data_IF_357487642861
#
_entry.id   IF_357487642861
#
_cell.length_a   1.000
_cell.length_b   1.000
_cell.length_c   1.000
_cell.angle_alpha   90.00
_cell.angle_beta   90.00
_cell.angle_gamma   90.00
#
_symmetry.space_group_name_H-M   'P 1'
#
loop_
_entity.id
_entity.type
_entity.pdbx_description
1 polymer ?
#
# COMPACT_ATOMS: atom_id res chain seq x y z
N UNK A 1 -1.47 86.14 6.04
CA UNK A 1 -0.24 85.00 5.89
C UNK A 1 -0.74 83.81 5.17
N UNK A 2 -0.31 83.52 4.04
CA UNK A 2 -0.59 82.09 3.10
C UNK A 2 -1.62 81.27 3.82
N UNK A 3 -2.66 81.23 2.54
CA UNK A 3 -2.85 80.95 1.14
C UNK A 3 -3.06 79.14 1.40
N UNK A 4 -3.59 78.36 1.01
CA UNK A 4 -4.61 78.30 -0.35
C UNK A 4 -5.90 77.53 -0.18
N UNK A 5 -7.20 77.39 -0.97
CA UNK A 5 -8.42 76.72 -0.98
C UNK A 5 -8.30 76.40 -2.04
N UNK A 6 -8.94 75.80 -2.92
CA UNK A 6 -9.66 74.48 -2.62
C UNK A 6 -9.81 72.94 -3.52
N UNK A 7 -11.04 72.40 -4.09
CA UNK A 7 -11.99 71.70 -3.39
C UNK A 7 -12.33 70.21 -3.75
N UNK A 8 -13.42 69.58 -2.73
CA UNK A 8 -13.63 67.76 -3.01
C UNK A 8 -14.12 67.79 -4.72
N UNK A 9 -13.69 67.02 -5.30
CA UNK A 9 -14.84 65.98 -5.75
C UNK A 9 -14.63 64.54 -5.62
N UNK A 10 -15.56 63.48 -5.33
CA UNK A 10 -16.43 62.34 -5.84
C UNK A 10 -15.46 61.14 -6.16
N UNK A 11 -15.67 60.13 -6.07
CA UNK A 11 -15.09 58.95 -6.29
C UNK A 11 -14.99 58.39 -7.30
N UNK A 12 -14.39 57.38 -8.18
CA UNK A 12 -14.19 56.39 -8.87
C UNK A 12 -14.47 55.16 -8.37
N UNK A 13 -15.41 54.02 -8.95
CA UNK A 13 -15.37 52.88 -9.08
C UNK A 13 -14.08 52.05 -9.70
N UNK A 14 -14.05 51.10 -8.75
CA UNK A 14 -13.53 49.45 -9.34
C UNK A 14 -11.86 49.56 -9.17
N UNK A 15 -11.48 48.59 -8.40
CA UNK A 15 -10.79 47.76 -8.40
C UNK A 15 -9.86 47.09 -7.64
N UNK A 16 -10.36 45.88 -6.64
CA UNK A 16 -10.44 44.77 -5.96
C UNK A 16 -8.52 45.02 -5.85
N UNK A 17 -8.19 45.26 -5.39
CA UNK A 17 -6.25 45.04 -4.66
C UNK A 17 -6.47 45.20 -3.34
N UNK A 18 -6.23 44.52 -2.56
CA UNK A 18 -6.17 44.41 -1.12
C UNK A 18 -5.42 42.98 -0.59
N UNK A 19 -4.29 42.87 -1.05
CA UNK A 19 -3.23 42.66 0.03
C UNK A 19 -3.75 42.52 1.50
N UNK A 20 -4.13 41.64 1.88
CA UNK A 20 -4.63 41.44 3.45
C UNK A 20 -3.15 39.92 3.87
N UNK A 21 -2.25 40.47 4.24
CA UNK A 21 -1.61 39.27 5.15
C UNK A 21 -2.52 39.61 6.29
N UNK A 22 -3.39 37.80 6.62
CA UNK A 22 -4.49 37.36 7.38
C UNK A 22 -3.71 35.65 7.91
N UNK A 23 -2.08 35.98 9.00
CA UNK A 23 -1.97 34.83 9.42
C UNK A 23 -2.97 34.77 10.25
N UNK A 24 -4.07 33.57 10.75
CA UNK A 24 -4.25 32.82 11.96
C UNK A 24 -5.16 32.34 11.07
N UNK A 25 -5.50 31.26 11.38
CA UNK A 25 -5.65 29.70 12.27
C UNK A 25 -5.06 28.68 11.62
N UNK A 26 -4.36 28.03 12.36
CA UNK A 26 -4.79 26.27 12.72
C UNK A 26 -4.47 25.14 11.24
N UNK A 27 -3.19 25.37 10.40
CA UNK A 27 -2.41 24.51 9.58
C UNK A 27 -2.19 23.03 10.54
N UNK A 28 -3.46 22.81 11.20
CA UNK A 28 -2.98 21.48 12.21
C UNK A 28 -2.54 20.35 11.93
N UNK A 29 -2.75 20.32 10.43
CA UNK A 29 -2.50 18.59 10.12
C UNK A 29 -1.31 18.33 8.91
N UNK A 30 -0.57 17.28 9.13
CA UNK A 30 0.75 16.82 8.48
C UNK A 30 -0.05 16.26 7.09
N UNK A 31 0.50 17.34 6.03
CA UNK A 31 0.58 17.32 4.44
C UNK A 31 1.35 16.34 4.44
N UNK A 32 0.74 15.27 3.47
CA UNK A 32 1.11 14.20 2.69
C UNK A 32 2.30 15.18 1.67
N UNK A 33 3.78 14.35 1.80
CA UNK A 33 4.73 15.03 1.58
C UNK A 33 5.32 15.26 -0.62
N UNK A 34 4.41 14.22 -1.00
CA UNK A 34 3.64 13.90 -2.30
C UNK A 34 2.66 13.27 -2.73
N UNK A 35 1.78 13.36 -3.28
CA UNK A 35 0.35 12.90 -4.01
C UNK A 35 0.47 12.87 -5.39
N UNK A 36 0.26 12.10 -6.25
CA UNK A 36 -0.05 11.52 -7.25
C UNK A 36 -1.48 10.79 -7.89
N UNK A 37 -1.69 11.59 -9.02
CA UNK A 37 -2.80 10.31 -9.62
C UNK A 37 -2.36 9.28 -10.48
N UNK A 38 -2.59 7.98 -10.48
CA UNK A 38 -2.15 7.23 -11.16
C UNK A 38 -2.26 7.31 -12.98
N UNK A 39 -3.60 8.11 -13.29
CA UNK A 39 -3.95 7.95 -15.05
C UNK A 39 -4.06 6.60 -15.56
N UNK A 40 -3.80 7.35 -17.03
CA UNK A 40 -4.40 5.78 -17.86
C UNK A 40 -2.69 5.23 -18.13
N UNK A 41 -1.85 5.76 -17.33
CA UNK A 41 0.08 4.76 -17.58
C UNK A 41 -0.77 4.37 -16.97
N UNK A 42 -0.49 4.21 -15.10
CA UNK A 42 -0.45 3.36 -14.24
C UNK A 42 -1.93 2.83 -13.95
N UNK A 43 -3.25 3.45 -13.53
CA UNK A 43 -4.47 3.02 -13.57
C UNK A 43 -4.83 1.49 -14.17
N UNK A 44 -4.30 0.67 -14.27
CA UNK A 44 -4.77 -0.40 -15.20
C UNK A 44 -5.97 -1.36 -14.78
N UNK A 45 -5.86 -0.94 -13.48
CA UNK A 45 -7.80 -1.63 -12.98
C UNK A 45 -9.11 -1.28 -13.22
N UNK A 46 -9.64 -1.59 -12.07
CA UNK A 46 -11.66 -1.31 -12.50
C UNK A 46 -11.13 -0.56 -11.40
N UNK A 47 -11.07 -0.73 -10.39
CA UNK A 47 -11.52 -0.25 -9.05
C UNK A 47 -11.42 1.60 -9.29
N UNK A 48 -13.01 2.03 -9.48
CA UNK A 48 -13.35 3.06 -9.50
C UNK A 48 -13.30 4.11 -7.55
N UNK A 49 -12.03 4.83 -8.32
CA UNK A 49 -12.07 6.51 -6.86
C UNK A 49 -13.56 6.50 -7.05
N UNK A 50 -13.94 6.59 -5.39
CA UNK A 50 -15.52 7.44 -5.38
C UNK A 50 -15.26 8.67 -5.56
N UNK A 51 -16.04 9.12 -6.29
CA UNK A 51 -16.59 10.96 -6.13
C UNK A 51 -17.03 11.14 -4.85
N UNK A 52 -16.56 12.32 -4.14
CA UNK A 52 -16.34 12.98 -2.79
C UNK A 52 -16.42 14.23 -2.41
N UNK A 53 -16.78 15.31 -2.16
CA UNK A 53 -16.46 16.58 -1.88
C UNK A 53 -15.59 16.12 -0.71
N UNK A 54 -15.63 15.13 -0.06
CA UNK A 54 -14.41 15.53 1.34
C UNK A 54 -13.09 15.10 1.25
N UNK A 55 -12.99 14.42 -0.11
CA UNK A 55 -11.78 13.62 -0.19
C UNK A 55 -10.91 14.27 -0.50
N UNK A 56 -10.53 15.34 -0.28
CA UNK A 56 -9.05 16.02 -0.55
C UNK A 56 -8.68 16.20 1.30
N UNK A 57 -9.84 16.46 2.10
CA UNK A 57 -9.80 16.84 3.43
C UNK A 57 -9.66 15.21 4.13
N UNK A 58 -9.65 13.94 3.64
CA UNK A 58 -9.69 12.72 4.19
C UNK A 58 -7.87 12.31 3.98
N UNK A 59 -7.93 12.42 2.82
CA UNK A 59 -6.21 12.82 2.25
C UNK A 59 -5.37 13.56 2.86
N UNK A 60 -5.80 14.75 3.32
CA UNK A 60 -4.52 15.59 4.46
C UNK A 60 -5.06 15.02 5.87
N UNK A 61 -6.00 14.34 6.06
CA UNK A 61 -6.47 13.99 7.84
C UNK A 61 -5.82 12.98 8.16
N UNK A 62 -5.04 11.89 6.95
CA UNK A 62 -4.61 10.86 7.01
C UNK A 62 -3.75 10.56 8.25
N UNK A 63 -3.17 11.06 7.99
CA UNK A 63 -1.93 11.51 8.56
C UNK A 63 -2.46 11.40 10.61
N UNK A 64 -3.56 11.75 10.88
CA UNK A 64 -4.03 11.45 12.50
C UNK A 64 -4.42 10.05 12.53
N UNK A 65 -4.26 8.96 11.64
CA UNK A 65 -5.15 7.72 11.68
C UNK A 65 -4.20 6.56 11.85
N UNK A 66 -2.58 7.41 12.38
CA UNK A 66 -1.55 6.25 12.38
C UNK A 66 -1.34 5.85 13.85
N UNK A 67 -1.09 4.62 14.44
CA UNK A 67 -0.86 4.33 15.53
C UNK A 67 0.53 3.83 15.44
N UNK A 68 1.02 3.62 17.08
CA UNK A 68 2.35 2.44 16.84
C UNK A 68 2.21 1.29 16.31
N UNK A 69 2.71 0.36 15.17
CA UNK A 69 2.89 -0.77 15.08
C UNK A 69 3.52 -2.07 16.33
N UNK A 70 2.68 -2.90 16.59
CA UNK A 70 3.18 -3.99 17.56
C UNK A 70 4.74 -4.57 16.86
N UNK A 71 4.53 -4.16 15.59
CA UNK A 71 5.97 -5.15 14.92
C UNK A 71 6.25 -4.35 13.83
N UNK A 72 7.85 -4.82 13.34
CA UNK A 72 8.68 -4.19 12.31
C UNK A 72 8.01 -5.08 10.86
N UNK A 73 7.60 -5.69 10.66
CA UNK A 73 7.81 -6.23 9.54
C UNK A 73 6.45 -6.37 9.15
N UNK A 74 5.56 -6.68 7.86
CA UNK A 74 4.83 -6.74 6.77
C UNK A 74 3.66 -7.88 7.92
N UNK A 75 2.99 -7.64 8.64
CA UNK A 75 1.52 -8.60 8.85
C UNK A 75 0.34 -8.85 8.49
N UNK A 76 -0.63 -7.79 7.82
CA UNK A 76 -1.36 -7.96 7.25
C UNK A 76 -1.76 -7.42 5.68
N UNK A 77 -2.81 -7.88 4.71
CA UNK A 77 -2.86 -7.04 3.38
C UNK A 77 -3.31 -5.43 3.76
N UNK A 78 -2.82 -4.82 2.46
CA UNK A 78 -2.90 -3.47 2.59
C UNK A 78 -4.55 -3.19 2.34
N UNK A 79 -5.20 -3.99 2.06
CA UNK A 79 -7.28 -3.77 2.38
C UNK A 79 -7.39 -2.79 2.99
N UNK A 80 -8.20 -1.82 2.44
CA UNK A 80 -8.31 -0.57 3.66
C UNK A 80 -10.28 -1.36 4.05
N UNK A 81 -10.49 -2.63 4.05
CA UNK A 81 -11.56 -2.90 4.73
C UNK A 81 -10.76 -2.96 6.48
N UNK A 82 -11.51 -2.78 7.24
CA UNK A 82 -11.43 -3.37 8.69
C UNK A 82 -11.86 -4.41 8.83
N UNK A 83 -10.11 -5.51 9.21
CA UNK A 83 -10.80 -7.04 9.31
C UNK A 83 -11.23 -7.24 10.83
N UNK A 84 -10.74 -8.05 11.73
CA UNK A 84 -11.17 -9.21 12.58
C UNK A 84 -9.84 -8.85 13.49
N UNK A 85 -8.80 -8.79 13.13
CA UNK A 85 -7.24 -8.79 13.45
C UNK A 85 -7.18 -7.28 14.37
N UNK A 86 -7.44 -7.32 15.80
CA UNK A 86 -6.75 -6.47 15.98
C UNK A 86 -6.16 -5.46 16.70
N UNK A 87 -4.91 -7.06 15.99
CA UNK A 87 -3.39 -5.62 15.95
C UNK A 87 -2.88 -5.01 15.23
N UNK A 88 -2.41 -3.85 15.44
CA UNK A 88 -1.97 -2.78 14.37
C UNK A 88 -0.68 -3.42 13.65
N UNK A 89 -0.88 -4.22 12.74
CA UNK A 89 0.66 -4.85 12.35
C UNK A 89 0.71 -3.82 10.79
N UNK A 90 2.00 -3.70 10.63
CA UNK A 90 2.61 -3.06 8.81
C UNK A 90 1.49 -3.86 7.78
N UNK A 91 1.51 -3.04 6.57
CA UNK A 91 0.90 -3.39 5.96
C UNK A 91 1.37 -3.86 4.15
N UNK A 92 0.77 -4.72 3.43
CA UNK A 92 1.10 -4.59 1.90
C UNK A 92 0.73 -5.62 1.21
N UNK A 93 0.82 -5.61 0.01
CA UNK A 93 -0.06 -6.20 -0.81
C UNK A 93 -0.07 -7.70 -0.89
N UNK A 94 -1.58 -8.06 0.21
CA UNK A 94 -1.76 -9.54 0.18
C UNK A 94 -0.95 -10.54 1.36
N UNK A 95 -0.47 -9.77 2.67
CA UNK A 95 0.12 -9.94 3.72
C UNK A 95 0.84 -10.80 3.98
N UNK A 96 0.91 -12.23 4.90
CA UNK A 96 1.53 -13.27 4.57
C UNK A 96 1.92 -13.76 3.08
N UNK A 97 1.35 -13.41 2.04
CA UNK A 97 1.40 -13.82 0.83
C UNK A 97 2.69 -12.97 -0.02
N UNK A 98 2.95 -11.55 0.19
CA UNK A 98 4.22 -10.67 0.07
C UNK A 98 5.70 -11.41 0.30
N UNK A 99 5.66 -12.26 0.78
CA UNK A 99 6.80 -13.01 1.35
C UNK A 99 7.08 -14.21 0.30
N UNK A 100 6.10 -14.86 -0.15
CA UNK A 100 6.07 -16.08 -0.80
C UNK A 100 6.44 -15.82 -2.38
N UNK A 101 6.11 -14.12 -2.74
CA UNK A 101 6.21 -13.51 -3.92
C UNK A 101 7.18 -12.87 -3.92
N UNK A 102 7.77 -12.52 -3.07
CA UNK A 102 9.19 -11.91 -2.93
C UNK A 102 10.36 -12.80 -3.11
N UNK A 103 10.24 -13.76 -2.55
CA UNK A 103 11.21 -14.94 -2.49
C UNK A 103 11.43 -15.44 -3.86
N UNK A 104 9.72 -15.14 -4.76
CA UNK A 104 10.02 -16.03 -5.58
C UNK A 104 10.91 -14.57 -6.67
N UNK A 105 10.28 -13.76 -6.75
CA UNK A 105 10.87 -12.59 -7.54
C UNK A 105 12.56 -11.79 -7.42
N UNK A 106 13.03 -13.05 -6.18
CA UNK A 106 14.70 -12.43 -5.50
C UNK A 106 15.41 -14.17 -5.96
N UNK A 107 14.87 -15.30 -5.97
CA UNK A 107 15.42 -16.33 -6.07
C UNK A 107 15.19 -17.37 -7.38
N UNK A 108 13.73 -16.95 -8.07
CA UNK A 108 13.27 -17.40 -9.01
C UNK A 108 12.84 -18.86 -9.07
N UNK A 109 13.43 -20.01 -9.61
CA UNK A 109 12.89 -21.22 -9.40
C UNK A 109 14.10 -22.24 -8.72
N UNK A 110 14.75 -21.66 -7.90
CA UNK A 110 15.92 -22.72 -7.53
C UNK A 110 15.30 -24.02 -7.06
N UNK A 111 14.31 -23.77 -6.27
CA UNK A 111 13.46 -24.77 -5.32
C UNK A 111 12.35 -25.31 -5.80
N UNK A 112 11.28 -26.56 -5.78
CA UNK A 112 9.65 -26.46 -5.77
C UNK A 112 9.23 -25.24 -4.91
N UNK A 113 8.18 -25.32 -5.32
CA UNK A 113 7.08 -24.18 -4.89
C UNK A 113 7.03 -24.59 -3.49
N UNK A 114 6.42 -25.85 -2.81
CA UNK A 114 6.14 -26.44 -1.54
C UNK A 114 7.62 -26.38 -0.68
N UNK A 115 8.85 -26.17 -1.04
CA UNK A 115 9.87 -26.00 -0.79
C UNK A 115 10.06 -24.50 -0.48
N UNK A 116 9.88 -24.05 -1.10
CA UNK A 116 10.05 -22.48 -1.63
C UNK A 116 9.04 -22.26 -0.39
N UNK A 117 7.92 -22.13 -0.32
CA UNK A 117 6.89 -21.90 0.28
C UNK A 117 7.33 -22.20 1.98
N UNK A 118 7.34 -23.69 2.29
CA UNK A 118 7.83 -24.04 3.72
C UNK A 118 9.15 -23.87 4.05
N UNK A 119 10.35 -23.18 3.28
CA UNK A 119 11.56 -22.01 4.15
C UNK A 119 10.71 -21.11 4.34
N UNK A 120 9.98 -19.95 3.31
CA UNK A 120 9.90 -18.62 3.71
C UNK A 120 9.12 -18.38 4.91
N UNK A 121 8.07 -19.59 4.77
CA UNK A 121 6.92 -19.47 5.77
C UNK A 121 7.65 -20.20 7.62
N UNK A 122 8.11 -20.76 7.05
CA UNK A 122 9.27 -21.57 8.14
C UNK A 122 10.03 -20.56 9.06
N UNK A 123 10.26 -19.87 7.69
CA UNK A 123 11.51 -18.49 8.65
C UNK A 123 10.35 -17.53 9.19
N UNK A 124 9.16 -17.03 8.73
CA UNK A 124 8.41 -15.62 9.10
C UNK A 124 7.94 -16.28 10.19
N UNK A 125 7.41 -17.75 10.19
CA UNK A 125 6.68 -18.10 11.44
C UNK A 125 7.16 -18.00 12.61
N UNK A 126 8.72 -18.01 12.32
CA UNK A 126 9.55 -18.54 13.58
C UNK A 126 10.09 -16.70 13.90
N UNK A 127 9.27 -16.31 13.47
CA UNK A 127 9.43 -14.21 14.18
C UNK A 127 8.05 -14.25 14.85
N UNK A 128 8.43 -13.41 16.36
CA UNK A 128 7.07 -13.76 17.01
C UNK A 128 6.56 -12.66 16.88
N UNK A 129 5.97 -12.66 15.37
CA UNK A 129 5.47 -11.79 14.30
C UNK A 129 3.67 -12.29 14.14
N UNK A 130 3.07 -11.39 14.10
CA UNK A 130 1.27 -11.83 13.58
C UNK A 130 1.33 -11.19 11.74
N UNK A 131 1.55 -12.23 11.69
CA UNK A 131 1.53 -12.30 9.91
C UNK A 131 0.54 -12.86 9.26
N UNK A 132 -0.58 -12.50 8.64
CA UNK A 132 -1.56 -12.77 8.56
C UNK A 132 -2.01 -13.13 6.97
N UNK A 133 -2.63 -13.70 6.30
CA UNK A 133 -3.75 -13.61 5.37
C UNK A 133 -5.17 -13.20 5.48
N UNK A 134 -6.05 -13.17 4.77
CA UNK A 134 -7.13 -12.65 4.37
C UNK A 134 -8.21 -13.01 3.29
N UNK A 135 -9.09 -13.25 3.90
CA UNK A 135 -10.68 -13.62 2.78
C UNK A 135 -11.70 -12.73 3.10
N UNK A 136 -12.37 -12.49 2.31
CA UNK A 136 -13.95 -11.89 2.70
C UNK A 136 -15.12 -12.39 2.24
N UNK A 137 -16.31 -12.27 2.63
CA UNK A 137 -17.56 -13.41 2.52
C UNK A 137 -18.10 -13.49 1.50
N UNK A 138 -17.77 -12.44 0.35
CA UNK A 138 -18.72 -12.33 -0.53
C UNK A 138 -17.52 -12.93 -2.40
N UNK A 139 -16.26 -13.61 -1.97
CA UNK A 139 -15.22 -14.56 -2.73
C UNK A 139 -16.18 -15.43 -2.69
N UNK A 140 -15.88 -16.21 -4.33
CA UNK A 140 -16.54 -17.10 -4.76
C UNK A 140 -15.85 -18.05 -6.30
N UNK A 141 -15.78 -19.71 -5.70
CA UNK A 141 -14.80 -20.40 -6.98
C UNK A 141 -13.93 -20.08 -6.36
N UNK A 142 -12.65 -19.45 -7.27
CA UNK A 142 -11.16 -19.79 -7.20
C UNK A 142 -10.73 -18.31 -6.43
N UNK A 143 -11.31 -17.39 -6.50
CA UNK A 143 -11.15 -16.17 -5.70
C UNK A 143 -11.34 -16.58 -3.90
N UNK A 144 -10.31 -16.03 -3.06
CA UNK A 144 -10.02 -15.59 -1.80
C UNK A 144 -10.71 -14.40 -1.33
N UNK A 145 -11.10 -13.59 -1.98
CA UNK A 145 -11.66 -12.30 -1.55
C UNK A 145 -10.21 -10.98 -1.54
N UNK A 146 -9.24 -11.74 -1.85
CA UNK A 146 -8.34 -10.95 -1.50
C UNK A 146 -7.63 -10.31 -2.74
N UNK A 147 -7.71 -9.21 -3.45
CA UNK A 147 -7.14 -9.16 -4.92
C UNK A 147 -6.10 -9.15 -5.09
N UNK A 148 -4.42 -8.76 -4.03
CA UNK A 148 -3.39 -9.26 -4.15
C UNK A 148 -3.26 -10.78 -4.53
N UNK A 149 -3.97 -11.58 -4.06
CA UNK A 149 -4.34 -13.09 -4.25
C UNK A 149 -4.67 -13.54 -5.36
N UNK A 150 -5.73 -12.97 -5.38
CA UNK A 150 -6.72 -13.28 -6.50
C UNK A 150 -6.20 -12.68 -8.11
N UNK A 151 -4.90 -12.02 -8.26
CA UNK A 151 -4.62 -11.08 -9.60
C UNK A 151 -3.27 -10.96 -9.50
N UNK A 152 -2.09 -11.86 -8.39
CA UNK A 152 -1.20 -12.13 -8.28
C UNK A 152 -0.43 -12.45 -9.82
N UNK A 153 -1.27 -13.10 -11.01
CA UNK A 153 -0.64 -13.65 -12.07
C UNK A 153 -0.41 -11.77 -12.95
N UNK A 154 -1.72 -11.09 -12.81
CA UNK A 154 -1.79 -9.58 -13.47
C UNK A 154 -0.44 -8.92 -13.22
N UNK A 155 -0.27 -9.27 -11.55
CA UNK A 155 0.51 -8.55 -10.58
C UNK A 155 2.18 -9.05 -11.59
N UNK A 156 2.12 -10.02 -11.87
CA UNK A 156 4.01 -10.37 -12.07
C UNK A 156 3.84 -10.29 -13.54
N UNK A 157 2.69 -10.27 -14.59
CA UNK A 157 2.85 -9.28 -15.81
C UNK A 157 3.20 -8.53 -15.72
N UNK A 158 2.70 -7.28 -14.81
CA UNK A 158 2.85 -6.00 -14.94
C UNK A 158 4.40 -5.82 -14.53
N UNK A 159 4.16 -6.11 -13.46
CA UNK A 159 6.26 -6.09 -13.58
C UNK A 159 7.32 -6.71 -14.36
N UNK A 160 6.96 -7.84 -14.52
CA UNK A 160 7.30 -8.09 -16.24
C UNK A 160 7.60 -7.12 -17.23
N UNK A 161 6.27 -6.74 -17.61
CA UNK A 161 6.18 -5.54 -18.77
C UNK A 161 6.04 -4.43 -19.27
N UNK A 162 5.73 -3.75 -17.33
CA UNK A 162 6.10 -2.98 -17.01
C UNK A 162 7.03 -2.21 -16.39
N UNK A 163 8.25 -2.90 -16.14
CA UNK A 163 9.62 -2.71 -15.01
C UNK A 163 10.22 -1.11 -15.21
N UNK A 164 10.27 -0.62 -16.28
CA UNK A 164 10.36 0.46 -16.28
C UNK A 164 9.67 1.72 -15.77
N UNK A 165 8.12 1.58 -16.04
CA UNK A 165 7.53 2.52 -15.56
C UNK A 165 7.22 2.14 -14.12
N UNK A 166 7.05 0.88 -13.62
CA UNK A 166 7.08 0.77 -11.90
C UNK A 166 8.49 1.46 -11.27
N UNK A 167 9.94 1.69 -11.97
CA UNK A 167 10.92 2.02 -11.75
C UNK A 167 10.56 3.86 -11.43
N UNK A 168 10.15 4.21 -12.56
CA UNK A 168 9.60 5.69 -12.34
C UNK A 168 9.06 6.41 -11.28
N UNK A 169 7.45 5.29 -11.60
CA UNK A 169 6.42 5.74 -10.26
C UNK A 169 6.94 5.59 -9.27
N UNK A 170 7.91 4.62 -8.53
CA UNK A 170 8.77 4.46 -7.47
C UNK A 170 10.27 5.89 -7.44
N UNK A 171 10.67 6.09 -8.33
CA UNK A 171 10.94 7.62 -8.06
C UNK A 171 10.22 8.80 -8.14
N UNK A 172 9.07 8.93 -8.77
CA UNK A 172 8.13 10.18 -8.31
C UNK A 172 7.63 9.91 -7.42
N UNK A 173 7.01 9.12 -6.52
CA UNK A 173 7.01 8.76 -5.01
C UNK A 173 8.31 8.43 -3.89
N UNK A 174 9.51 9.04 -4.52
CA UNK A 174 10.43 9.21 -4.01
C UNK A 174 10.99 8.09 -2.46
N UNK A 175 10.26 6.50 -3.65
CA UNK A 175 10.30 5.44 -2.67
C UNK A 175 11.58 5.01 -3.46
N UNK A 176 12.15 5.34 -4.94
CA UNK A 176 13.13 4.58 -6.11
C UNK A 176 14.74 4.30 -5.05
N UNK A 177 15.27 5.41 -4.35
CA UNK A 177 16.67 5.84 -4.25
C UNK A 177 17.47 4.71 -3.96
N UNK A 178 17.00 3.09 -3.90
CA UNK A 178 18.09 2.26 -3.44
C UNK A 178 17.99 1.62 -4.62
N UNK A 179 16.87 1.46 -5.40
CA UNK A 179 17.16 -0.02 -6.29
C UNK A 179 17.93 0.38 -7.26
N UNK A 180 19.10 -1.21 -7.44
CA UNK A 180 20.14 -1.07 -8.62
C UNK A 180 19.45 -1.63 -9.56
N UNK A 181 20.22 -1.14 -10.78
CA UNK A 181 20.10 -2.10 -12.19
C UNK A 181 20.15 -3.54 -12.15
N UNK A 182 21.08 -4.19 -11.19
CA UNK A 182 20.70 -5.62 -11.34
C UNK A 182 19.80 -5.88 -10.47
N UNK A 183 19.21 -5.04 -9.60
CA UNK A 183 17.78 -6.02 -8.83
C UNK A 183 16.86 -5.89 -9.36
N UNK A 184 16.25 -4.08 -10.02
CA UNK A 184 15.50 -4.13 -11.44
C UNK A 184 15.47 -5.28 -12.25
N UNK A 185 16.82 -5.68 -13.04
CA UNK A 185 16.57 -6.78 -13.96
C UNK A 185 16.13 -8.26 -13.83
N UNK A 186 16.78 -8.17 -12.59
CA UNK A 186 17.00 -9.67 -11.92
C UNK A 186 15.45 -9.96 -11.74
N UNK A 187 14.48 -9.02 -11.01
CA UNK A 187 13.21 -8.97 -10.98
C UNK A 187 11.83 -9.41 -11.79
N UNK A 188 12.59 -7.95 -12.68
CA UNK A 188 12.00 -8.27 -14.31
C UNK A 188 11.71 -9.54 -15.06
N UNK A 189 13.20 -10.19 -15.12
CA UNK A 189 13.26 -11.52 -15.47
C UNK A 189 12.94 -12.62 -14.64
N UNK A 190 12.68 -12.73 -13.72
CA UNK A 190 11.99 -13.57 -12.72
C UNK A 190 10.49 -13.49 -12.54
N UNK A 191 10.10 -12.23 -13.04
CA UNK A 191 8.64 -12.12 -13.50
C UNK A 191 8.26 -12.62 -14.43
N UNK A 192 9.11 -12.38 -15.24
CA UNK A 192 8.79 -12.57 -16.88
C UNK A 192 8.68 -14.22 -17.46
N UNK A 193 8.97 -15.11 -16.17
CA UNK A 193 9.25 -16.53 -16.42
C UNK A 193 7.38 -17.07 -16.39
N UNK A 194 6.73 -17.25 -17.35
CA UNK A 194 5.59 -17.68 -17.35
C UNK A 194 5.55 -18.84 -16.49
N UNK A 195 6.64 -20.13 -16.95
CA UNK A 195 6.37 -21.30 -16.32
C UNK A 195 6.35 -21.48 -14.97
N UNK A 196 6.08 -20.43 -14.06
CA UNK A 196 6.36 -19.94 -12.80
C UNK A 196 6.02 -19.20 -12.03
N UNK A 197 4.82 -18.40 -12.78
CA UNK A 197 3.61 -17.74 -12.51
C UNK A 197 2.89 -18.63 -11.54
N UNK A 198 2.60 -17.98 -10.71
CA UNK A 198 1.66 -18.88 -9.40
C UNK A 198 0.80 -19.23 -10.06
N UNK A 199 0.37 -20.30 -10.92
CA UNK A 199 -0.78 -20.84 -11.37
C UNK A 199 -2.22 -21.81 -10.37
N UNK A 200 -1.34 -20.98 -9.18
CA UNK A 200 -2.56 -21.48 -7.75
C UNK A 200 -3.71 -20.24 -8.06
N UNK A 201 -4.77 -20.79 -7.80
CA UNK A 201 -5.76 -19.47 -7.53
C UNK A 201 -5.90 -18.57 -6.17
N UNK A 202 -6.28 -17.63 -6.25
CA UNK A 202 -5.97 -16.75 -5.19
C UNK A 202 -6.64 -17.68 -3.87
N UNK A 203 -7.84 -18.60 -3.70
CA UNK A 203 -8.05 -19.16 -3.16
C UNK A 203 -7.14 -20.32 -2.13
N UNK A 204 -6.35 -20.92 -3.33
CA UNK A 204 -5.09 -22.21 -3.15
C UNK A 204 -3.87 -20.99 -2.31
N UNK A 205 -3.73 -19.59 -2.87
CA UNK A 205 -2.19 -19.40 -2.63
C UNK A 205 -2.75 -18.63 -1.10
N UNK A 206 -4.23 -18.53 -0.45
CA UNK A 206 -4.40 -17.94 0.83
C UNK A 206 -4.49 -19.23 1.71
N UNK A 207 -4.79 -20.61 1.34
CA UNK A 207 -5.06 -21.79 2.39
C UNK A 207 -3.42 -21.80 2.09
N UNK A 208 -2.88 -22.13 1.20
CA UNK A 208 -1.73 -22.50 1.22
C UNK A 208 -0.92 -21.86 2.29
N UNK A 209 -0.73 -20.49 2.28
CA UNK A 209 -0.36 -19.52 3.37
C UNK A 209 -0.97 -19.97 5.16
N UNK A 210 -2.05 -19.91 5.08
CA UNK A 210 -2.72 -20.40 6.69
C UNK A 210 -2.39 -21.59 6.65
N UNK A 211 -2.74 -22.80 6.24
CA UNK A 211 -1.98 -23.95 6.26
C UNK A 211 -0.01 -24.31 6.65
N UNK A 212 0.08 -23.36 6.31
CA UNK A 212 2.14 -23.01 7.06
C UNK A 212 1.88 -22.35 8.21
N UNK A 213 1.22 -20.89 8.33
CA UNK A 213 1.33 -20.27 9.05
C UNK A 213 0.32 -20.81 10.70
N UNK A 214 -0.13 -22.30 10.35
CA UNK A 214 -1.33 -22.82 11.46
C UNK A 214 0.44 -23.88 11.73
N UNK A 215 1.45 -24.02 11.10
CA UNK A 215 2.68 -25.06 11.64
C UNK A 215 3.36 -24.34 12.29
N UNK A 216 3.81 -23.11 12.36
CA UNK A 216 4.54 -22.50 12.92
C UNK A 216 4.58 -22.07 14.39
N UNK A 217 2.87 -21.90 14.78
CA UNK A 217 2.74 -21.21 16.03
C UNK A 217 1.82 -22.18 16.62
N UNK A 218 2.22 -21.91 18.49
CA UNK A 218 1.50 -22.23 19.26
C UNK A 218 -0.14 -21.68 18.70
N UNK A 219 -1.07 -22.67 19.26
CA UNK A 219 -2.46 -22.42 19.08
C UNK A 219 -2.99 -21.08 19.32
N UNK A 220 -2.83 -19.77 18.73
CA UNK A 220 -3.07 -18.65 19.28
C UNK A 220 -3.54 -17.59 18.26
N UNK A 221 -4.51 -18.35 17.70
CA UNK A 221 -5.95 -16.99 16.96
C UNK A 221 -5.81 -17.68 15.61
N UNK A 222 -7.00 -17.39 14.41
CA UNK A 222 -6.83 -17.28 13.14
C UNK A 222 -5.74 -16.91 12.44
N UNK A 223 -4.44 -17.09 11.71
CA UNK A 223 -3.97 -16.79 10.74
C UNK A 223 -4.79 -16.01 9.18
N UNK A 224 -5.92 -16.82 9.35
CA UNK A 224 -6.75 -15.60 8.38
C UNK A 224 -7.87 -14.98 8.66
N UNK A 225 -7.78 -13.61 8.27
CA UNK A 225 -8.54 -12.79 8.30
C UNK A 225 -9.94 -12.69 7.64
N UNK A 226 -11.25 -12.13 8.28
CA UNK A 226 -12.37 -12.41 7.33
C UNK A 226 -12.86 -11.22 7.19
N UNK A 227 -12.47 -10.40 6.17
CA UNK A 227 -13.44 -8.79 6.08
C UNK A 227 -14.86 -9.33 5.33
N UNK A 228 -15.08 -7.65 5.77
CA UNK A 228 -16.67 -7.47 5.01
C UNK A 228 -17.13 -6.56 4.53
N UNK A 229 -18.03 -6.80 3.42
CA UNK A 229 -18.28 -5.35 2.56
C UNK A 229 -17.33 -5.20 1.11
N UNK A 230 -17.65 -3.98 0.55
CA UNK A 230 -17.17 -3.82 -0.30
C UNK A 230 -16.27 -2.85 -0.27
N UNK A 231 -15.10 -2.75 -1.19
CA UNK A 231 -13.97 -2.01 -1.94
C UNK A 231 -14.46 -0.27 -2.13
N UNK A 232 -14.17 0.32 -1.39
CA UNK A 232 -14.59 2.00 -1.37
C UNK A 232 -12.94 2.93 -1.32
N UNK A 233 -11.99 2.49 -1.24
CA UNK A 233 -10.58 3.02 -1.52
C UNK A 233 -10.62 4.19 -2.26
N UNK A 234 -10.72 5.49 -1.70
CA UNK A 234 -10.48 6.61 -1.73
C UNK A 234 -8.93 6.97 -2.39
N UNK A 235 -8.47 6.58 -1.52
CA UNK A 235 -6.57 6.97 -1.80
C UNK A 235 -5.94 5.34 -1.11
N UNK A 236 -4.39 5.35 -2.25
CA UNK A 236 -3.46 4.62 -1.59
C UNK A 236 -2.39 5.45 -1.04
N UNK A 237 -1.73 4.68 0.12
CA UNK A 237 -0.87 5.66 1.23
C UNK A 237 0.25 4.98 1.04
N UNK A 238 1.24 5.00 0.89
CA UNK A 238 2.40 4.88 0.75
C UNK A 238 3.24 5.38 2.16
N UNK A 239 3.50 4.75 3.61
CA UNK A 239 3.75 5.05 4.92
C UNK A 239 5.10 4.88 4.67
N UNK A 240 6.17 6.31 5.15
CA UNK A 240 6.91 5.83 5.09
C UNK A 240 7.26 6.40 6.81
N UNK A 241 6.46 6.45 7.40
CA UNK A 241 6.67 6.95 9.13
C UNK A 241 7.17 5.45 9.65
N UNK A 242 8.28 5.52 9.92
CA UNK A 242 9.02 3.86 10.91
C UNK A 242 8.07 3.70 11.77
N UNK A 243 8.00 2.44 12.12
CA UNK A 243 7.04 1.92 13.64
C UNK A 243 5.62 2.40 13.98
N UNK A 244 4.45 3.22 12.29
CA UNK A 244 3.81 2.92 12.02
C UNK A 244 2.72 2.45 11.49
N UNK A 245 1.67 2.17 11.64
CA UNK A 245 0.78 1.49 10.98
C UNK A 245 -0.95 2.41 10.88
N UNK A 246 -2.00 2.10 9.81
CA UNK A 246 -2.97 2.90 9.68
C UNK A 246 -4.18 2.13 10.62
N UNK A 247 -4.48 2.87 11.40
CA UNK A 247 -5.82 2.69 12.39
C UNK A 247 -6.89 2.65 11.39
N UNK A 248 -7.35 1.43 10.30
CA UNK A 248 -8.26 1.11 9.75
C UNK A 248 -9.84 1.70 10.42
N UNK A 249 -9.99 1.14 11.70
CA UNK A 249 -11.17 0.73 12.75
C UNK A 249 -11.47 2.45 12.80
N UNK A 250 -10.50 3.24 13.39
CA UNK A 250 -11.03 4.69 13.49
C UNK A 250 -10.93 5.29 12.52
N UNK A 251 -10.51 5.11 11.13
CA UNK A 251 -11.00 5.57 10.05
C UNK A 251 -12.61 5.35 9.26
N UNK A 252 -12.69 4.22 9.44
CA UNK A 252 -14.16 3.98 9.14
C UNK A 252 -14.98 3.83 10.21
N UNK A 253 -14.91 4.78 11.51
CA UNK A 253 -15.63 5.35 12.36
C UNK A 253 -15.84 6.31 12.12
N UNK A 254 -15.12 7.14 11.56
CA UNK A 254 -15.04 8.67 11.43
C UNK A 254 -16.12 8.57 9.98
N UNK A 255 -15.38 8.40 8.94
CA UNK A 255 -15.74 8.34 7.44
C UNK A 255 -16.45 7.09 6.65
N UNK A 256 -17.23 6.43 7.21
CA UNK A 256 -17.90 5.24 7.10
C UNK A 256 -19.51 5.06 7.35
N UNK A 257 -19.86 6.57 7.73
CA UNK A 257 -21.17 6.89 8.42
C UNK A 257 -21.95 6.51 7.41
N UNK A 258 -23.34 6.26 7.54
CA UNK A 258 -24.52 6.48 7.09
C UNK A 258 -24.93 6.16 5.51
N UNK A 259 -23.32 5.07 5.45
CA UNK A 259 -23.80 4.20 3.55
C UNK A 259 -22.90 4.99 2.13
N UNK A 260 -22.16 5.98 2.75
CA UNK A 260 -20.66 6.31 2.29
C UNK A 260 -19.46 5.40 2.66
N UNK A 261 -18.97 4.62 2.15
CA UNK A 261 -17.61 3.79 2.55
C UNK A 261 -16.53 4.38 2.19
N UNK A 262 -15.51 4.52 2.77
CA UNK A 262 -14.17 5.93 2.42
C UNK A 262 -13.19 4.58 2.83
N UNK A 263 -12.31 3.87 2.15
CA UNK A 263 -11.36 3.49 2.59
C UNK A 263 -10.07 4.13 2.18
N UNK A 264 -8.55 3.51 2.65
CA UNK A 264 -7.42 4.03 2.04
C UNK A 264 -6.93 2.21 2.30
N UNK A 265 -6.07 2.59 0.59
CA UNK A 265 -5.18 1.06 0.89
C UNK A 265 -3.59 1.56 1.70
N UNK A 266 -3.42 1.20 2.75
CA UNK A 266 -2.07 1.74 3.01
C UNK A 266 -1.14 0.10 3.22
N UNK A 267 -0.10 0.89 2.84
CA UNK A 267 1.54 0.08 2.43
C UNK A 267 2.33 0.72 3.35
N UNK A 268 2.83 0.29 3.93
CA UNK A 268 4.10 0.57 5.14
C UNK A 268 5.34 0.61 4.59
N UNK A 269 5.89 0.90 3.73
CA UNK A 269 7.06 1.13 2.94
C UNK A 269 8.07 0.96 3.66
N UNK A 270 7.84 1.90 5.09
CA UNK A 270 9.17 1.36 6.12
C UNK A 270 9.82 -0.11 6.32
N UNK A 271 8.34 -0.63 6.52
CA UNK A 271 8.86 -1.98 6.85
C UNK A 271 9.09 -2.98 5.74
N UNK A 272 9.63 -3.02 4.85
CA UNK A 272 9.92 -3.78 3.61
C UNK A 272 11.37 -4.25 3.94
N UNK A 273 12.36 -2.87 4.03
CA UNK A 273 13.62 -3.23 4.59
C UNK A 273 13.43 -4.54 5.89
N UNK A 274 13.23 -3.70 6.67
CA UNK A 274 13.09 -5.32 7.87
C UNK A 274 12.89 -6.43 7.80
N UNK A 275 11.21 -6.54 6.68
CA UNK A 275 10.61 -7.82 6.27
C UNK A 275 11.58 -8.55 5.17
N UNK A 276 12.21 -7.49 4.23
CA UNK A 276 13.61 -8.55 3.91
C UNK A 276 15.01 -8.70 4.59
N UNK A 277 14.98 -8.16 5.88
CA UNK A 277 16.15 -8.85 6.82
C UNK A 277 15.99 -10.38 7.46
N UNK A 278 14.54 -10.25 7.33
CA UNK A 278 13.46 -11.47 8.07
C UNK A 278 13.42 -12.60 7.20
N UNK A 279 13.65 -12.13 6.17
CA UNK A 279 13.33 -13.07 5.18
C UNK A 279 14.71 -14.14 4.49
N UNK A 280 16.20 -12.83 4.61
CA UNK A 280 17.36 -13.29 4.19
C UNK A 280 17.85 -12.43 5.53
N UNK A 281 18.43 -13.42 6.31
CA UNK A 281 19.11 -13.21 7.71
C UNK A 281 20.34 -13.39 7.25
N UNK A 282 21.66 -12.47 7.03
CA UNK A 282 23.07 -12.03 7.08
C UNK A 282 23.37 -12.36 5.40
N UNK A 283 22.26 -12.18 4.43
CA UNK A 283 22.58 -11.65 3.14
C UNK A 283 22.01 -10.59 2.44
N UNK A 284 22.97 -9.52 2.92
CA UNK A 284 22.72 -7.75 2.62
C UNK A 284 22.40 -7.64 0.85
N UNK A 285 22.80 -8.64 -0.13
CA UNK A 285 22.71 -8.25 -1.55
C UNK A 285 21.19 -9.35 -1.83
N UNK A 286 20.75 -9.92 -1.12
CA UNK A 286 19.12 -10.78 -1.23
C UNK A 286 18.46 -9.45 -0.47
N UNK A 287 18.49 -8.88 0.59
CA UNK A 287 17.87 -8.27 1.21
C UNK A 287 17.09 -7.48 0.62
N UNK A 288 18.58 -6.55 -0.51
CA UNK A 288 18.20 -5.00 -1.15
C UNK A 288 17.23 -6.23 -2.31
N UNK A 289 17.50 -6.66 -2.77
CA UNK A 289 16.32 -7.26 -3.79
C UNK A 289 15.30 -7.50 -3.27
N UNK A 290 14.71 -8.31 -2.40
CA UNK A 290 14.23 -8.53 -1.12
C UNK A 290 13.19 -6.93 -1.32
N UNK A 291 13.73 -6.45 -0.39
CA UNK A 291 12.97 -5.05 -0.36
C UNK A 291 12.33 -4.24 -1.91
N UNK A 292 13.23 -4.01 -3.04
CA UNK A 292 13.17 -3.49 -4.01
C UNK A 292 11.88 -4.48 -4.94
N UNK A 293 11.79 -6.08 -4.89
CA UNK A 293 10.70 -6.76 -5.25
C UNK A 293 9.10 -6.59 -4.24
N UNK A 294 9.23 -6.21 -2.80
CA UNK A 294 8.39 -6.10 -2.10
C UNK A 294 8.00 -4.23 -2.77
N UNK A 295 8.19 -3.41 -2.74
CA UNK A 295 8.43 -2.02 -3.75
C UNK A 295 7.62 -2.58 -4.81
N UNK A 296 8.20 -3.20 -6.06
CA UNK A 296 7.62 -3.48 -7.05
C UNK A 296 6.28 -4.24 -7.43
N UNK A 297 6.08 -5.24 -6.48
CA UNK A 297 5.14 -5.91 -6.15
C UNK A 297 3.94 -5.32 -5.04
N UNK A 298 4.14 -3.98 -4.74
CA UNK A 298 3.35 -3.37 -3.93
C UNK A 298 2.48 -2.37 -4.97
N UNK A 299 3.48 -1.79 -6.06
CA UNK A 299 3.38 -0.98 -7.02
C UNK A 299 2.60 -1.41 -8.16
N UNK A 300 3.09 -2.74 -8.84
CA UNK A 300 2.35 -3.44 -9.52
C UNK A 300 0.48 -4.39 -9.09
N UNK A 301 0.74 -4.00 -7.77
CA UNK A 301 -0.52 -4.59 -7.11
C UNK A 301 -1.68 -2.96 -7.13
N UNK A 302 -0.94 -1.96 -7.06
CA UNK A 302 -1.99 -0.64 -7.23
C UNK A 302 -2.31 -0.37 -8.43
N UNK A 303 -1.48 -0.90 -9.42
CA UNK A 303 -1.81 -0.58 -10.90
C UNK A 303 -2.90 -1.67 -11.46
N UNK A 304 -2.61 -3.07 -11.02
CA UNK A 304 -3.24 -4.05 -11.53
C UNK A 304 -4.94 -3.58 -11.04
N UNK A 305 -4.79 -3.29 -9.77
CA UNK A 305 -6.62 -3.00 -8.89
C UNK A 305 -6.75 -1.45 -9.15
N UNK A 306 -6.28 -0.44 -8.90
CA UNK A 306 -6.90 0.64 -9.09
C UNK A 306 -7.01 1.44 -10.49
N UNK A 307 -7.90 2.13 -10.71
CA UNK A 307 -8.20 2.55 -11.95
C UNK A 307 -7.46 3.88 -11.89
N UNK A 308 -7.27 4.66 -12.86
CA UNK A 308 -6.66 5.73 -13.98
C UNK A 308 -6.64 6.70 -12.54
N UNK A 309 -8.08 7.08 -12.04
CA UNK A 309 -8.31 8.50 -10.85
C UNK A 309 -7.93 7.95 -9.45
N UNK A 310 -7.38 7.11 -9.16
CA UNK A 310 -7.19 6.94 -7.73
C UNK A 310 -5.52 7.84 -7.48
N UNK A 311 -5.62 8.63 -6.09
CA UNK A 311 -4.16 9.05 -5.76
C UNK A 311 -3.45 8.12 -4.78
N UNK A 312 -2.20 8.46 -5.13
CA UNK A 312 -1.22 7.73 -4.67
C UNK A 312 -0.80 8.88 -3.49
N UNK A 313 -0.51 8.76 -2.30
CA UNK A 313 0.13 9.42 -1.44
C UNK A 313 1.40 9.02 -0.69
N UNK A 314 2.60 9.73 -0.51
CA UNK A 314 3.53 9.50 0.47
C UNK A 314 3.61 9.99 2.26
N UNK A 315 3.07 9.33 3.21
CA UNK A 315 3.44 9.37 4.22
C UNK A 315 4.49 9.90 4.71
N UNK A 316 5.52 10.63 5.06
CA UNK A 316 6.97 10.71 5.84
C UNK A 316 7.10 11.40 7.09
#
# INVERSE_FOLDING_TARGET
MTEFYPPHPSLPDGTYDYRRDGEATSDCYERPVVSYELGDEYGLGDLTTPEWPRRAEFVQRLGEYYLPAVQNIIGACMDGRPGSTAEAVPNGAGGGLLYLVTDRLVRGNSDSIDEANTRVLGRIGQIPATVHVHRDDRAHGEDAGCAAADKVGAIFTIIAQHGEQLHSLATELGLGGDISDEAHQQIIRHAADESKLVMASGNDLVAMVDAQLAKSAEPTGAHTDMLHGSHHEAVVVMNQRAGTTLDRYALAREFDRAHEHHQAFNIDTWAFAPSAEALYPGDPTAQQYATTAMLYYNLAAIMALCGPRMTVTVLA
#
